data_IF_694904095021
#
_entry.id   IF_694904095021
#
_cell.length_a   1.000
_cell.length_b   1.000
_cell.length_c   1.000
_cell.angle_alpha   90.00
_cell.angle_beta   90.00
_cell.angle_gamma   90.00
#
_symmetry.space_group_name_H-M   'P 1'
#
loop_
_entity.id
_entity.type
_entity.pdbx_description
1 polymer ?
#
# COMPACT_ATOMS: atom_id res chain seq x y z
N UNK A 1 -18.85 6.47 27.58
CA UNK A 1 -18.25 5.73 26.82
C UNK A 1 -18.64 4.71 26.21
N UNK A 2 -19.10 4.77 25.14
CA UNK A 2 -19.98 3.35 24.45
C UNK A 2 -18.84 2.29 24.43
N UNK A 3 -18.81 1.33 24.77
CA UNK A 3 -17.98 0.29 24.72
C UNK A 3 -18.43 -0.73 23.53
N UNK A 4 -17.94 -0.80 22.52
CA UNK A 4 -17.98 -1.58 21.13
C UNK A 4 -17.92 -3.03 21.39
N UNK A 5 -19.14 -3.63 21.53
CA UNK A 5 -18.92 -5.18 21.68
C UNK A 5 -18.30 -5.75 20.53
N UNK A 6 -17.41 -6.74 20.91
CA UNK A 6 -16.95 -7.38 19.49
C UNK A 6 -17.39 -7.36 17.91
N UNK A 7 -18.65 -7.73 18.10
CA UNK A 7 -19.98 -7.66 16.79
C UNK A 7 -19.27 -7.01 15.95
N UNK A 8 -19.11 -5.46 16.30
CA UNK A 8 -19.16 -4.50 15.50
C UNK A 8 -17.70 -4.28 14.77
N UNK A 9 -16.60 -4.91 15.54
CA UNK A 9 -15.17 -5.20 14.87
C UNK A 9 -15.36 -6.12 13.67
N UNK A 10 -16.10 -7.91 14.00
CA UNK A 10 -16.60 -8.22 12.99
C UNK A 10 -17.42 -8.02 11.37
N UNK A 11 -18.15 -7.11 11.77
CA UNK A 11 -19.58 -6.28 10.78
C UNK A 11 -18.91 -5.52 9.31
N UNK A 12 -17.59 -4.62 10.39
CA UNK A 12 -16.72 -4.02 9.09
C UNK A 12 -16.20 -4.94 8.07
N UNK A 13 -16.37 -6.70 8.23
CA UNK A 13 -15.75 -7.33 7.54
C UNK A 13 -16.23 -8.67 6.76
N UNK A 14 -16.53 -8.21 5.57
CA UNK A 14 -16.69 -8.95 4.61
C UNK A 14 -15.64 -9.52 3.60
N UNK A 15 -14.38 -8.40 3.50
CA UNK A 15 -12.98 -8.79 3.38
C UNK A 15 -11.72 -7.92 4.64
N UNK A 16 -10.62 -8.81 4.51
CA UNK A 16 -9.59 -8.58 5.69
C UNK A 16 -9.59 -6.77 5.75
N UNK A 17 -8.74 -6.32 5.98
CA UNK A 17 -8.63 -5.30 6.50
C UNK A 17 -7.18 -5.25 5.44
N UNK A 18 -6.23 -6.12 5.38
CA UNK A 18 -5.58 -6.46 4.37
C UNK A 18 -5.62 -5.91 2.83
N UNK A 19 -7.01 -6.81 2.47
CA UNK A 19 -7.54 -6.39 1.04
C UNK A 19 -7.88 -4.87 1.13
N UNK A 20 -8.61 -4.52 1.92
CA UNK A 20 -9.33 -3.01 1.56
C UNK A 20 -8.38 -2.10 1.72
N UNK A 21 -6.92 -2.06 2.36
CA UNK A 21 -5.63 -1.27 2.10
C UNK A 21 -4.88 -1.69 1.05
N UNK A 22 -4.66 -2.62 0.45
CA UNK A 22 -3.98 -3.25 -0.49
C UNK A 22 -4.50 -2.60 -1.66
N UNK A 23 -6.09 -2.69 -2.18
CA UNK A 23 -6.54 -1.80 -3.00
C UNK A 23 -6.90 -0.65 -2.88
N UNK A 24 -6.86 0.34 -1.60
CA UNK A 24 -6.01 1.84 -1.47
C UNK A 24 -4.52 1.94 -1.88
N UNK A 25 -3.67 1.07 -1.65
CA UNK A 25 -2.34 1.33 -1.90
C UNK A 25 -2.27 1.65 -3.27
N UNK A 26 -3.22 0.66 -4.27
CA UNK A 26 -3.50 0.19 -5.77
C UNK A 26 -3.82 1.88 -6.37
N UNK A 27 -4.68 2.38 -5.26
CA UNK A 27 -5.44 3.80 -6.16
C UNK A 27 -4.39 4.75 -6.33
N UNK A 28 -3.43 4.97 -4.91
CA UNK A 28 -2.60 5.90 -4.99
C UNK A 28 -1.94 5.76 -5.55
N UNK A 29 -1.11 4.11 -5.99
CA UNK A 29 0.31 3.93 -7.17
C UNK A 29 -0.34 4.67 -8.53
N UNK A 30 -1.60 4.30 -8.61
CA UNK A 30 -2.24 4.81 -9.86
C UNK A 30 -2.54 6.60 -10.24
N UNK A 31 -2.72 6.95 -9.26
CA UNK A 31 -2.71 8.23 -9.17
C UNK A 31 -1.15 8.89 -8.79
N UNK A 32 -0.73 8.74 -8.52
CA UNK A 32 1.01 8.69 -8.79
C UNK A 32 1.39 9.00 -10.27
N UNK A 33 1.36 6.89 -10.81
CA UNK A 33 1.65 7.16 -12.37
C UNK A 33 0.88 8.45 -13.33
N UNK A 34 0.27 8.38 -12.98
CA UNK A 34 -0.93 9.85 -13.60
C UNK A 34 -0.73 10.65 -13.32
N UNK A 35 -0.15 11.31 -12.37
CA UNK A 35 0.75 12.33 -11.98
C UNK A 35 1.69 12.57 -12.62
N UNK A 36 2.76 11.62 -12.84
CA UNK A 36 4.20 11.50 -13.01
C UNK A 36 3.61 11.67 -14.79
N UNK A 37 2.90 11.33 -15.49
CA UNK A 37 2.66 11.32 -16.99
C UNK A 37 2.49 12.64 -17.25
N UNK A 38 1.29 13.42 -16.35
CA UNK A 38 0.83 14.90 -16.56
C UNK A 38 1.93 15.41 -16.18
N UNK A 39 3.18 15.28 -15.36
CA UNK A 39 4.02 16.65 -15.39
C UNK A 39 5.07 16.48 -16.18
N UNK A 40 5.37 15.31 -16.60
CA UNK A 40 6.95 14.73 -17.30
C UNK A 40 5.86 14.97 -18.81
N UNK A 41 5.12 14.11 -19.44
CA UNK A 41 4.40 14.23 -20.38
C UNK A 41 4.73 12.70 -21.01
N UNK A 42 5.42 11.82 -20.44
CA UNK A 42 5.68 10.37 -20.28
C UNK A 42 5.14 9.39 -19.48
N UNK A 43 5.52 8.17 -20.02
CA UNK A 43 5.16 7.38 -18.95
C UNK A 43 6.11 7.07 -17.88
N UNK A 44 5.99 6.69 -16.40
CA UNK A 44 7.22 6.74 -15.86
C UNK A 44 7.79 5.30 -15.95
N UNK A 45 9.18 5.17 -16.04
CA UNK A 45 10.16 3.65 -15.74
C UNK A 45 9.43 3.13 -15.14
N UNK A 46 9.16 2.84 -13.89
CA UNK A 46 8.79 1.75 -13.14
C UNK A 46 7.04 2.55 -12.35
N UNK A 47 6.49 1.08 -12.28
CA UNK A 47 4.92 1.88 -12.14
C UNK A 47 4.78 1.79 -10.57
N UNK A 48 4.26 2.93 -9.87
CA UNK A 48 3.80 2.47 -8.03
C UNK A 48 2.92 1.85 -7.61
N UNK A 49 2.20 0.99 -8.34
CA UNK A 49 0.76 0.65 -8.02
C UNK A 49 0.84 -1.11 -7.06
N UNK A 50 1.99 -2.06 -7.58
CA UNK A 50 2.33 -2.54 -7.18
C UNK A 50 3.16 -2.65 -5.80
N UNK A 51 4.17 -1.92 -5.39
CA UNK A 51 4.42 -1.17 -4.53
C UNK A 51 3.66 -0.56 -3.17
N UNK A 52 2.96 -0.10 -3.88
CA UNK A 52 1.77 0.95 -2.85
C UNK A 52 0.81 -0.21 -2.34
N UNK A 53 0.32 -1.08 -3.29
CA UNK A 53 -0.09 -2.42 -2.56
C UNK A 53 0.18 -3.07 -1.59
N UNK A 54 1.24 -3.52 -2.05
CA UNK A 54 2.39 -4.40 -1.15
C UNK A 54 2.31 -3.73 0.27
N UNK A 55 2.82 -1.96 0.53
CA UNK A 55 2.51 -1.47 1.84
C UNK A 55 1.45 -1.28 2.08
N UNK A 56 0.16 -0.98 1.35
CA UNK A 56 -0.90 -0.73 1.66
C UNK A 56 -1.52 -2.34 2.67
N UNK A 57 -1.11 -3.42 1.80
CA UNK A 57 -1.37 -4.94 2.45
C UNK A 57 -0.88 -5.04 3.51
N UNK A 58 0.42 -4.75 3.87
CA UNK A 58 0.95 -4.80 5.34
C UNK A 58 0.64 -3.57 6.18
N UNK A 59 0.04 -2.84 6.16
CA UNK A 59 -0.82 -1.81 6.57
C UNK A 59 -1.77 -2.58 7.60
N UNK A 60 -3.07 -3.10 6.32
CA UNK A 60 -3.96 -4.27 6.48
C UNK A 60 -3.53 -5.14 7.37
N UNK A 61 -2.74 -6.17 6.98
CA UNK A 61 -2.51 -7.15 8.06
C UNK A 61 -2.17 -6.33 9.02
N UNK A 62 -1.63 -5.15 9.67
CA UNK A 62 -1.36 -5.13 10.98
C UNK A 62 -2.22 -4.64 11.92
N UNK A 63 -3.67 -4.18 11.30
CA UNK A 63 -4.75 -4.34 11.54
C UNK A 63 -5.34 -4.99 11.92
N UNK A 64 -5.36 -6.57 10.78
CA UNK A 64 -5.78 -7.42 11.15
C UNK A 64 -5.24 -8.37 12.46
N UNK A 65 -3.85 -7.90 12.81
CA UNK A 65 -3.03 -8.65 13.98
C UNK A 65 -3.59 -7.88 15.04
N UNK A 66 -4.94 -7.13 15.07
CA UNK A 66 -5.09 -6.44 16.90
C UNK A 66 -6.19 -8.32 17.01
N UNK A 67 -6.51 -9.16 16.18
CA UNK A 67 -7.45 -10.07 15.99
C UNK A 67 -6.62 -11.24 15.85
N UNK A 68 -5.69 -11.57 15.41
CA UNK A 68 -4.68 -12.35 14.94
C UNK A 68 -3.00 -11.90 14.97
N UNK A 69 -2.48 -12.06 16.38
CA UNK A 69 -1.28 -11.39 16.42
C UNK A 69 -0.25 -12.23 15.79
N UNK A 70 0.12 -13.37 15.36
CA UNK A 70 0.72 -14.71 14.62
C UNK A 70 0.60 -13.59 13.24
N UNK A 71 0.08 -12.74 12.51
CA UNK A 71 -0.02 -11.45 11.58
C UNK A 71 1.31 -10.63 11.47
N UNK A 72 1.54 -10.22 12.43
CA UNK A 72 2.50 -9.40 13.09
C UNK A 72 3.93 -9.61 12.61
N UNK A 73 4.69 -10.49 12.33
CA UNK A 73 5.59 -10.80 11.20
C UNK A 73 5.76 -10.66 9.92
N UNK A 74 4.30 -11.19 9.87
CA UNK A 74 4.29 -10.87 7.95
C UNK A 74 3.94 -9.23 7.41
N UNK A 75 3.17 -8.88 8.50
CA UNK A 75 2.47 -7.60 8.29
C UNK A 75 3.99 -6.35 8.27
N UNK A 76 4.83 -6.85 9.15
CA UNK A 76 5.96 -5.76 9.43
C UNK A 76 6.43 -6.29 8.21
N UNK A 77 7.14 -7.48 7.70
CA UNK A 77 7.93 -8.22 6.07
C UNK A 77 7.17 -7.17 4.86
N UNK A 78 6.28 -7.47 4.83
CA UNK A 78 5.28 -6.63 3.61
C UNK A 78 5.20 -5.30 3.56
N UNK A 79 5.35 -4.43 4.80
CA UNK A 79 5.45 -3.01 4.80
C UNK A 79 6.91 -2.50 4.39
N UNK A 80 8.11 -3.20 5.46
CA UNK A 80 9.47 -2.93 4.79
C UNK A 80 9.62 -3.39 3.77
N UNK A 81 9.08 -4.37 2.91
CA UNK A 81 9.50 -4.67 1.25
C UNK A 81 8.43 -3.77 0.22
N UNK A 82 7.71 -3.23 0.36
CA UNK A 82 6.33 -2.20 -0.27
C UNK A 82 7.37 -0.51 0.15
N UNK A 83 7.67 -0.24 0.92
CA UNK A 83 8.86 0.79 1.65
C UNK A 83 9.58 0.67 0.64
N UNK A 84 10.31 -0.79 0.62
CA UNK A 84 12.03 -0.69 0.00
C UNK A 84 11.54 -0.62 -1.53
N UNK A 85 10.31 -1.12 -1.91
CA UNK A 85 10.09 -1.09 -3.54
C UNK A 85 9.38 0.63 -4.18
N UNK A 86 8.95 1.02 -3.31
CA UNK A 86 8.27 2.53 -3.20
C UNK A 86 9.73 3.56 -3.82
N UNK A 87 10.84 2.89 -3.09
CA UNK A 87 12.09 3.86 -2.90
C UNK A 87 12.67 3.75 -4.49
N UNK A 88 12.69 2.17 -4.43
CA UNK A 88 13.18 1.55 -6.19
C UNK A 88 12.52 2.21 -6.93
N UNK A 89 11.14 2.46 -6.66
CA UNK A 89 10.17 2.94 -8.20
C UNK A 89 10.81 4.54 -8.05
N UNK A 90 11.10 5.14 -6.40
CA UNK A 90 11.35 6.84 -6.94
C UNK A 90 12.64 6.82 -7.69
N UNK A 91 13.59 5.91 -7.46
CA UNK A 91 14.79 6.52 -7.54
C UNK A 91 14.81 5.98 -9.23
N UNK A 92 14.35 4.83 -9.89
CA UNK A 92 14.26 4.63 -11.39
C UNK A 92 13.39 5.97 -11.39
N UNK A 93 12.52 6.40 -11.37
CA UNK A 93 11.62 7.09 -11.91
C UNK A 93 12.67 8.25 -12.31
N UNK A 94 13.41 9.44 -10.73
CA UNK A 94 14.17 10.44 -10.63
C UNK A 94 15.26 10.01 -11.83
N UNK A 95 16.02 9.04 -11.96
CA UNK A 95 16.77 8.54 -13.26
C UNK A 95 16.34 9.11 -14.69
N UNK A 96 15.21 8.34 -14.82
CA UNK A 96 14.45 8.57 -15.77
C UNK A 96 14.30 10.34 -16.16
N UNK A 97 14.08 10.85 -15.23
CA UNK A 97 13.53 12.36 -15.54
C UNK A 97 15.13 12.81 -15.91
N UNK A 98 16.21 12.80 -14.79
CA UNK A 98 17.53 13.18 -14.98
C UNK A 98 18.10 12.65 -16.69
N UNK A 99 17.44 11.82 -17.18
CA UNK A 99 17.80 11.53 -19.01
C UNK A 99 17.42 12.30 -19.58
N UNK A 100 16.04 12.73 -19.78
CA UNK A 100 14.76 13.29 -20.57
C UNK A 100 15.35 15.32 -20.65
#
# INVERSE_FOLDING_TARGET
MRNLLQNEVEEISGGSAATVFGNLGATIGNVVNQSFQRTYGYAPAQSAVGPATELGTGIGTIIDSITNPKLIPTAVNDMIQGISDIVGVSKANSALVASK
#
